data_IF_230678145501
#
_entry.id   IF_230678145501
#
_cell.length_a   1.000
_cell.length_b   1.000
_cell.length_c   1.000
_cell.angle_alpha   90.00
_cell.angle_beta   90.00
_cell.angle_gamma   90.00
#
_symmetry.space_group_name_H-M   'P 1'
#
loop_
_entity.id
_entity.type
_entity.pdbx_description
1 polymer ?
#
# COMPACT_ATOMS: atom_id res chain seq x y z
N UNK A 1 -2.37 11.25 11.04
CA UNK A 1 -2.89 10.95 9.53
C UNK A 1 -3.31 9.32 8.85
N UNK A 2 -2.69 8.90 9.25
CA UNK A 2 -3.03 7.36 8.92
C UNK A 2 -3.89 7.19 10.97
N UNK A 3 -4.89 5.73 10.50
CA UNK A 3 -5.90 5.36 11.44
C UNK A 3 -5.84 3.50 11.00
N UNK A 4 -6.28 2.49 11.86
CA UNK A 4 -6.54 1.41 12.04
C UNK A 4 -7.99 1.45 11.42
N UNK A 5 -8.97 1.93 11.73
CA UNK A 5 -9.68 2.37 11.43
C UNK A 5 -10.12 2.40 9.64
N UNK A 6 -9.14 2.89 8.92
CA UNK A 6 -8.48 3.76 7.48
C UNK A 6 -7.51 2.29 7.22
N UNK A 7 -7.44 0.83 7.41
CA UNK A 7 -6.80 -0.10 6.82
C UNK A 7 -7.42 -0.95 5.97
N UNK A 8 -6.63 -2.02 5.29
CA UNK A 8 -6.65 -3.46 4.77
C UNK A 8 -5.69 -4.12 5.72
N UNK A 9 -5.41 -5.65 4.83
CA UNK A 9 -4.54 -5.84 4.87
C UNK A 9 -4.50 -7.34 4.17
N UNK A 10 -3.64 -8.17 3.67
CA UNK A 10 -3.20 -9.47 2.87
C UNK A 10 -2.56 -9.89 4.20
N UNK A 11 -1.78 -10.89 3.55
CA UNK A 11 -0.96 -12.04 3.76
C UNK A 11 0.47 -11.03 4.33
N UNK A 12 0.63 -10.62 3.29
CA UNK A 12 2.01 -9.87 3.16
C UNK A 12 2.00 -8.45 3.06
N UNK A 13 0.34 -7.62 3.46
CA UNK A 13 0.76 -6.33 3.44
C UNK A 13 -0.34 -6.01 4.30
N UNK A 14 0.34 -4.68 4.71
CA UNK A 14 -0.96 -3.68 5.61
C UNK A 14 -1.07 -2.45 4.47
N UNK A 15 -2.30 -2.10 4.17
CA UNK A 15 -2.65 -0.91 3.41
C UNK A 15 -3.34 0.09 4.43
N UNK A 16 -2.76 1.23 4.48
CA UNK A 16 -3.27 2.47 5.22
C UNK A 16 -3.42 3.46 4.13
N UNK A 17 -4.53 4.18 4.68
CA UNK A 17 -5.01 5.53 3.58
C UNK A 17 -5.47 6.42 4.79
N UNK A 18 -4.90 7.80 4.23
CA UNK A 18 -5.41 9.27 4.85
C UNK A 18 -6.32 9.54 5.00
N UNK A 19 -6.94 10.71 5.95
CA UNK A 19 -8.35 11.44 5.86
C UNK A 19 -8.97 11.43 4.93
N UNK A 20 -8.61 11.80 4.07
CA UNK A 20 -9.03 12.57 3.13
C UNK A 20 -10.24 11.56 2.28
N UNK A 21 -10.03 10.69 1.94
CA UNK A 21 -10.33 9.56 1.25
C UNK A 21 -11.61 8.81 2.05
N UNK A 22 -11.61 9.62 3.58
CA UNK A 22 -12.61 8.85 4.24
C UNK A 22 -12.84 7.43 4.41
N UNK A 23 -13.95 6.43 4.74
CA UNK A 23 -14.00 5.04 5.76
C UNK A 23 -14.28 4.24 4.16
N UNK A 24 -14.31 4.51 2.89
CA UNK A 24 -14.67 3.66 1.81
C UNK A 24 -13.40 4.30 0.64
N UNK A 25 -12.68 3.53 0.25
CA UNK A 25 -11.71 3.84 -0.73
C UNK A 25 -12.30 3.80 -2.48
N UNK A 26 -13.57 3.10 -2.64
CA UNK A 26 -14.60 2.79 -3.67
C UNK A 26 -15.26 4.26 -3.75
N UNK A 27 -15.61 5.22 -2.87
CA UNK A 27 -16.26 6.36 -3.75
C UNK A 27 -15.70 7.56 -2.46
N UNK A 28 -14.27 8.16 -2.53
CA UNK A 28 -13.78 9.10 -1.49
C UNK A 28 -14.72 10.43 -2.27
N UNK A 29 -14.27 11.30 -1.32
CA UNK A 29 -14.59 13.14 -2.10
C UNK A 29 -13.75 12.96 -3.24
N UNK A 30 -14.03 13.88 -4.11
CA UNK A 30 -13.25 14.65 -4.94
C UNK A 30 -12.07 15.69 -4.44
N UNK A 31 -10.38 15.35 -5.00
CA UNK A 31 -9.59 16.68 -5.07
C UNK A 31 -9.95 17.37 -5.96
N UNK A 32 -9.81 18.50 -5.44
CA UNK A 32 -9.93 19.73 -6.45
C UNK A 32 -10.33 19.03 -7.61
N UNK A 33 -11.78 18.46 -7.74
CA UNK A 33 -12.82 17.84 -9.24
C UNK A 33 -12.18 16.51 -9.63
N UNK A 34 -10.82 16.16 -8.78
CA UNK A 34 -10.09 14.90 -10.20
C UNK A 34 -11.05 13.59 -8.91
N UNK A 35 -11.02 12.68 -9.74
CA UNK A 35 -11.48 11.47 -8.92
C UNK A 35 -10.29 10.22 -7.93
N UNK A 36 -10.65 10.45 -6.69
CA UNK A 36 -9.64 9.70 -5.65
C UNK A 36 -9.65 8.38 -5.63
N UNK A 37 -10.92 7.69 -6.08
CA UNK A 37 -11.31 6.23 -5.86
C UNK A 37 -10.08 5.37 -6.54
N UNK A 38 -9.76 4.52 -5.15
CA UNK A 38 -8.77 3.25 -4.98
C UNK A 38 -9.63 1.97 -5.34
N UNK A 39 -9.47 1.17 -6.26
CA UNK A 39 -9.33 -0.54 -6.36
C UNK A 39 -8.92 -1.20 -5.62
N UNK A 40 -9.37 -1.23 -4.02
CA UNK A 40 -9.04 -1.80 -3.37
C UNK A 40 -8.54 -3.12 -3.40
N UNK A 41 -9.80 -3.76 -3.79
CA UNK A 41 -9.34 -5.57 -4.26
C UNK A 41 -8.57 -5.82 -5.67
N UNK A 42 -7.98 -4.62 -6.50
CA UNK A 42 -7.13 -4.77 -7.02
C UNK A 42 -6.14 -4.40 -7.06
N UNK A 43 -5.67 -3.44 -6.12
CA UNK A 43 -4.23 -2.92 -5.33
C UNK A 43 -3.57 -4.80 -5.14
N UNK A 44 -4.66 -5.07 -3.98
CA UNK A 44 -3.79 -6.35 -3.23
C UNK A 44 -3.82 -7.41 -3.92
N UNK A 45 -4.57 -7.39 -4.77
CA UNK A 45 -4.28 -8.95 -5.85
C UNK A 45 -2.77 -8.22 -6.33
N UNK A 46 -2.59 -7.60 -7.29
CA UNK A 46 -1.43 -6.57 -7.47
C UNK A 46 -0.20 -6.66 -6.57
N UNK A 47 -0.47 -6.16 -5.44
CA UNK A 47 1.05 -6.18 -4.37
C UNK A 47 1.08 -8.14 -4.04
N UNK A 48 0.25 -8.72 -3.82
CA UNK A 48 0.21 -10.16 -3.40
C UNK A 48 1.05 -11.08 -4.60
N UNK A 49 0.37 -10.22 -5.98
CA UNK A 49 1.30 -10.87 -7.58
C UNK A 49 2.79 -10.91 -7.41
N UNK A 50 3.00 -9.44 -7.21
CA UNK A 50 4.28 -9.23 -7.26
C UNK A 50 5.49 -9.51 -6.14
N UNK A 51 4.98 -9.69 -4.80
CA UNK A 51 5.39 -10.14 -3.74
C UNK A 51 5.82 -11.46 -3.70
N UNK A 52 4.98 -12.62 -4.87
CA UNK A 52 5.15 -13.94 -4.64
C UNK A 52 6.25 -13.88 -5.63
N UNK A 53 5.93 -13.52 -7.17
CA UNK A 53 7.11 -13.10 -7.58
C UNK A 53 8.64 -12.64 -7.10
N UNK A 54 8.72 -11.77 -6.96
CA UNK A 54 10.09 -11.12 -6.27
C UNK A 54 10.59 -12.46 -5.21
N UNK A 55 9.68 -12.74 -4.09
CA UNK A 55 10.14 -13.64 -2.89
C UNK A 55 10.01 -14.94 -3.99
N UNK A 56 9.69 -15.82 -4.71
CA UNK A 56 9.44 -17.14 -4.69
C UNK A 56 9.74 -17.47 -6.40
N UNK A 57 10.08 -16.46 -7.09
CA UNK A 57 10.49 -16.66 -8.45
C UNK A 57 12.64 -15.98 -8.55
N UNK A 58 12.90 -14.85 -7.75
CA UNK A 58 13.68 -13.62 -7.82
C UNK A 58 14.55 -13.80 -6.29
N UNK A 59 14.07 -14.80 -5.58
CA UNK A 59 14.89 -15.17 -4.36
C UNK A 59 14.95 -14.21 -3.59
N UNK A 60 14.24 -12.51 -3.36
CA UNK A 60 15.08 -11.84 -3.16
C UNK A 60 15.04 -11.82 -1.34
N UNK A 61 14.14 -13.10 -0.76
CA UNK A 61 14.19 -12.94 0.50
C UNK A 61 14.64 -14.00 0.85
N UNK A 62 15.54 -13.99 2.21
CA UNK A 62 16.70 -14.80 2.77
C UNK A 62 15.89 -15.49 3.95
N UNK A 63 16.07 -16.94 4.09
CA UNK A 63 15.54 -17.54 5.36
C UNK A 63 16.07 -16.49 6.58
N UNK A 64 15.13 -16.53 7.25
CA UNK A 64 14.95 -15.79 8.51
C UNK A 64 14.65 -14.23 8.23
N UNK A 65 14.73 -13.72 7.08
CA UNK A 65 13.87 -12.38 6.31
C UNK A 65 12.72 -12.08 7.39
N UNK A 66 12.73 -10.82 8.02
CA UNK A 66 11.78 -10.20 8.15
C UNK A 66 10.25 -10.39 8.48
N UNK A 67 10.72 -9.93 6.31
CA UNK A 67 9.10 -10.94 5.72
C UNK A 67 8.41 -11.51 6.08
N UNK A 68 9.01 -12.90 6.23
CA UNK A 68 8.31 -13.63 7.21
C UNK A 68 7.67 -13.55 8.41
N UNK A 69 7.88 -12.55 8.84
CA UNK A 69 7.66 -12.27 10.26
C UNK A 69 6.16 -11.34 10.55
N UNK A 70 6.35 -10.35 9.38
CA UNK A 70 6.01 -9.01 9.28
C UNK A 70 5.46 -8.38 8.24
N UNK A 71 4.27 -7.96 7.82
CA UNK A 71 3.49 -7.25 6.58
C UNK A 71 4.39 -6.03 6.11
N UNK A 72 4.49 -6.06 5.08
CA UNK A 72 5.42 -4.92 4.60
C UNK A 72 3.75 -3.94 4.27
N UNK A 73 4.18 -2.61 4.52
CA UNK A 73 3.39 -1.43 4.38
C UNK A 73 3.32 -0.71 3.16
N UNK A 74 1.79 -0.04 3.20
CA UNK A 74 1.32 0.66 1.47
C UNK A 74 0.73 1.69 2.16
N UNK A 75 0.94 3.11 2.24
CA UNK A 75 0.38 3.99 2.24
C UNK A 75 0.02 4.95 1.33
N UNK A 76 -1.62 5.43 1.01
CA UNK A 76 -2.30 5.93 -0.22
C UNK A 76 -2.37 7.19 0.65
N UNK A 77 -1.79 8.08 -0.09
CA UNK A 77 -1.51 9.68 0.06
C UNK A 77 -3.05 10.35 -0.78
N UNK A 78 -3.38 11.04 0.04
CA UNK A 78 -4.62 11.77 -0.42
C UNK A 78 -4.01 13.34 -1.15
N UNK A 79 -3.14 12.97 -2.29
CA UNK A 79 -2.86 14.09 -3.56
C UNK A 79 -2.58 14.01 -4.55
N UNK A 80 -2.75 14.34 -5.48
CA UNK A 80 -2.75 14.73 -6.83
C UNK A 80 -1.22 14.91 -7.00
N UNK A 81 -0.36 14.72 -6.31
CA UNK A 81 1.33 14.35 -6.65
C UNK A 81 1.24 12.95 -7.08
N UNK A 82 1.53 12.92 -8.43
CA UNK A 82 1.68 11.38 -8.88
C UNK A 82 3.25 10.48 -8.92
N UNK A 83 3.51 10.78 -7.39
CA UNK A 83 5.21 10.53 -6.75
C UNK A 83 4.55 8.75 -5.57
N UNK A 84 5.50 7.94 -6.96
CA UNK A 84 5.42 6.63 -5.62
C UNK A 84 6.76 6.96 -5.25
N UNK A 85 7.10 6.49 -3.75
CA UNK A 85 8.10 6.09 -3.08
C UNK A 85 8.14 4.94 -2.46
N UNK A 86 9.18 4.27 -3.01
CA UNK A 86 9.26 3.23 -1.88
C UNK A 86 10.80 3.35 -0.92
N UNK A 87 10.84 2.59 0.54
CA UNK A 87 11.90 2.76 1.52
C UNK A 87 11.62 1.50 1.94
N UNK A 88 11.74 1.43 3.16
CA UNK A 88 11.68 0.97 4.50
C UNK A 88 10.88 1.76 5.38
N UNK A 89 10.25 0.96 6.99
CA UNK A 89 10.45 1.55 8.10
C UNK A 89 11.36 1.02 8.94
N UNK A 90 12.56 1.65 9.46
CA UNK A 90 13.25 1.44 10.40
C UNK A 90 14.71 0.86 9.94
N UNK A 91 14.94 0.58 8.33
CA UNK A 91 15.84 -0.67 7.73
C UNK A 91 15.27 -1.77 7.87
N UNK A 92 14.12 -2.03 8.22
CA UNK A 92 13.30 -3.22 8.81
C UNK A 92 12.19 -3.71 7.57
N UNK A 93 11.21 -3.16 7.48
CA UNK A 93 10.48 -3.71 6.49
C UNK A 93 9.99 -2.53 5.35
N UNK A 94 10.04 -3.13 4.34
CA UNK A 94 9.83 -2.31 3.18
C UNK A 94 8.55 -2.02 3.00
N UNK A 95 8.45 -0.61 3.04
CA UNK A 95 7.69 0.43 2.96
C UNK A 95 6.78 1.43 1.78
N UNK A 96 5.80 1.24 1.39
CA UNK A 96 5.88 1.79 -0.42
C UNK A 96 4.67 2.94 0.14
N UNK A 97 4.77 4.42 -0.48
CA UNK A 97 3.85 5.71 -0.07
C UNK A 97 3.34 5.82 -1.41
N UNK A 98 2.39 5.77 -2.15
CA UNK A 98 1.45 6.36 -3.52
C UNK A 98 0.03 6.87 -3.08
N UNK A 99 0.18 7.66 -4.11
CA UNK A 99 -0.95 8.61 -4.38
C UNK A 99 -1.81 7.85 -5.74
N UNK A 100 -3.26 8.04 -6.09
CA UNK A 100 -4.15 7.82 -6.78
C UNK A 100 -4.04 8.45 -7.74
N UNK A 101 -3.06 8.55 -8.98
CA UNK A 101 -2.61 8.97 -9.98
C UNK A 101 -2.52 8.55 -11.48
N UNK A 102 -3.73 9.26 -12.21
CA UNK A 102 -4.17 8.52 -13.92
C UNK A 102 -4.71 7.17 -13.32
#
# INVERSE_FOLDING_TARGET
KWSYNRMAYTDNFVIFWEKGFGNDLSNPPQLEGHNMKVDLLNLTEKLESFYHFFRDTLKFSKPGSKCYKYRMMVMLNYSLEGTAYGGDYDGEIGALWIAPNR
#
